data_IF_401022826829
#
_entry.id   IF_401022826829
#
_cell.length_a   1.000
_cell.length_b   1.000
_cell.length_c   1.000
_cell.angle_alpha   90.00
_cell.angle_beta   90.00
_cell.angle_gamma   90.00
#
_symmetry.space_group_name_H-M   'P 1'
#
loop_
_entity.id
_entity.type
_entity.pdbx_description
1 polymer ?
#
# COMPACT_ATOMS: atom_id res chain seq x y z
N UNK A 1 -7.32 4.28 18.68
CA UNK A 1 -6.11 3.51 18.27
C UNK A 1 -5.48 3.76 16.86
N UNK A 2 -4.45 5.01 16.96
CA UNK A 2 -3.71 4.92 15.32
C UNK A 2 -3.73 3.71 14.69
N UNK A 3 -3.53 3.10 15.25
CA UNK A 3 -3.44 1.22 14.69
C UNK A 3 -5.17 1.20 13.81
N UNK A 4 -6.04 2.20 14.10
CA UNK A 4 -6.93 1.66 13.06
C UNK A 4 -6.94 2.24 11.68
N UNK A 5 -6.68 3.60 11.88
CA UNK A 5 -6.40 4.57 10.56
C UNK A 5 -5.33 3.98 9.59
N UNK A 6 -4.37 3.54 10.50
CA UNK A 6 -3.02 2.89 9.59
C UNK A 6 -2.20 1.79 9.92
N UNK A 7 -2.26 0.65 9.14
CA UNK A 7 -1.55 -0.90 9.78
C UNK A 7 -0.75 -1.34 8.69
N UNK A 8 0.16 -1.54 9.37
CA UNK A 8 1.37 -1.95 8.90
C UNK A 8 1.28 -3.72 9.36
N UNK A 9 1.08 -4.90 7.97
CA UNK A 9 1.11 -6.29 8.19
C UNK A 9 2.71 -6.85 7.39
N UNK A 10 3.40 -7.33 8.47
CA UNK A 10 4.73 -7.66 8.10
C UNK A 10 4.27 -8.91 7.44
N UNK A 11 5.35 -9.33 6.72
CA UNK A 11 5.37 -10.75 5.84
C UNK A 11 4.21 -11.41 5.43
N UNK A 12 3.12 -10.70 5.36
CA UNK A 12 2.35 -11.14 4.90
C UNK A 12 1.77 -11.36 2.93
N UNK A 13 2.42 -10.79 2.67
CA UNK A 13 2.23 -10.43 0.99
C UNK A 13 3.37 -11.59 0.56
N UNK A 14 3.35 -11.64 -0.85
CA UNK A 14 4.33 -12.91 -1.76
C UNK A 14 5.67 -12.26 -1.44
N UNK A 15 6.22 -13.95 -0.93
CA UNK A 15 7.60 -13.50 -0.66
C UNK A 15 8.13 -12.78 0.64
N UNK A 16 7.29 -12.84 1.24
CA UNK A 16 7.40 -12.28 2.71
C UNK A 16 6.88 -10.64 2.83
N UNK A 17 6.85 -10.28 1.39
CA UNK A 17 6.33 -8.50 1.35
C UNK A 17 5.37 -8.07 2.68
N UNK A 18 5.38 -7.01 2.94
CA UNK A 18 4.75 -6.33 3.81
C UNK A 18 3.73 -5.86 3.36
N UNK A 19 2.51 -5.73 3.89
CA UNK A 19 1.09 -4.68 3.37
C UNK A 19 0.97 -3.32 4.42
N UNK A 20 0.43 -2.44 3.82
CA UNK A 20 -0.03 -1.13 4.40
C UNK A 20 -1.41 -1.12 4.18
N UNK A 21 -1.81 -0.72 5.01
CA UNK A 21 -3.75 -0.46 5.43
C UNK A 21 -3.54 0.94 5.48
N UNK A 22 -4.47 1.75 4.77
CA UNK A 22 -4.64 3.28 5.70
C UNK A 22 -6.54 3.76 5.23
N UNK A 23 -6.88 3.85 6.26
CA UNK A 23 -8.27 4.53 6.34
C UNK A 23 -8.41 5.65 6.78
N UNK A 24 -9.00 6.85 6.01
CA UNK A 24 -8.94 8.41 6.49
C UNK A 24 -10.39 9.31 6.01
N UNK A 25 -11.00 9.81 6.58
CA UNK A 25 -11.98 10.72 6.05
C UNK A 25 -11.74 11.60 4.31
N UNK A 26 -12.45 11.69 4.15
CA UNK A 26 -12.92 12.45 2.80
C UNK A 26 -12.33 13.86 2.82
N UNK A 27 -11.69 14.71 2.23
CA UNK A 27 -11.13 16.26 2.74
C UNK A 27 -12.54 16.67 2.17
N UNK A 28 -12.64 18.47 2.34
CA UNK A 28 -13.42 19.15 1.82
C UNK A 28 -12.71 19.25 0.14
N UNK A 29 -11.84 18.73 -0.34
CA UNK A 29 -11.40 18.72 -1.29
C UNK A 29 -11.49 17.51 -2.40
N UNK A 30 -10.82 17.64 -3.86
CA UNK A 30 -10.94 16.43 -4.22
C UNK A 30 -10.16 15.52 -3.90
N UNK A 31 -10.37 14.45 -3.80
CA UNK A 31 -9.43 13.20 -3.18
C UNK A 31 -9.49 12.18 -3.92
N UNK A 32 -8.27 11.29 -4.14
CA UNK A 32 -8.30 9.95 -5.06
C UNK A 32 -8.05 9.03 -4.84
N UNK A 33 -8.44 7.85 -5.14
CA UNK A 33 -7.97 6.69 -4.91
C UNK A 33 -6.21 6.51 -5.48
N UNK A 34 -5.38 5.54 -4.79
CA UNK A 34 -4.01 4.99 -5.73
C UNK A 34 -4.29 4.99 -7.33
N UNK A 35 -5.16 5.21 -8.11
CA UNK A 35 -5.00 4.27 -9.55
C UNK A 35 -5.77 6.07 -10.08
N UNK A 36 -6.04 7.11 -9.29
CA UNK A 36 -6.55 7.91 -9.80
C UNK A 36 -8.24 7.73 -9.70
N UNK A 37 -8.89 7.18 -9.42
CA UNK A 37 -10.20 7.74 -10.02
C UNK A 37 -10.53 8.78 -8.15
N UNK A 38 -11.83 9.22 -8.38
CA UNK A 38 -12.15 9.94 -7.84
C UNK A 38 -13.34 9.33 -6.33
N UNK A 39 -12.72 10.07 -4.99
CA UNK A 39 -13.17 9.02 -4.19
C UNK A 39 -14.34 10.11 -3.66
N UNK A 40 -15.52 9.56 -3.76
CA UNK A 40 -16.80 10.21 -3.05
C UNK A 40 -17.34 9.26 -2.31
N UNK A 41 -18.84 9.78 -1.43
CA UNK A 41 -18.95 9.32 -0.13
C UNK A 41 -19.46 8.39 -0.12
N UNK A 42 -20.31 7.26 -1.24
CA UNK A 42 -20.41 5.95 -1.74
C UNK A 42 -19.23 4.96 -2.28
N UNK A 43 -17.84 5.72 -1.95
CA UNK A 43 -16.42 4.67 -2.07
C UNK A 43 -15.61 4.46 -0.39
N UNK A 44 -16.92 4.92 0.28
CA UNK A 44 -16.56 4.98 2.33
C UNK A 44 -17.34 3.56 2.56
N UNK A 45 -16.59 3.33 3.61
CA UNK A 45 -17.28 2.60 4.54
C UNK A 45 -17.35 3.11 5.62
N UNK A 46 -18.46 3.54 6.55
CA UNK A 46 -18.77 3.98 7.76
C UNK A 46 -18.19 4.97 7.78
N UNK A 47 -17.73 5.90 6.72
CA UNK A 47 -17.43 7.65 5.81
C UNK A 47 -16.20 7.88 6.22
N UNK A 48 -15.08 6.54 6.19
CA UNK A 48 -14.06 6.49 5.60
C UNK A 48 -13.37 5.64 4.42
N UNK A 49 -12.61 6.31 3.69
CA UNK A 49 -11.77 5.84 2.49
C UNK A 49 -11.10 4.59 2.73
N UNK A 50 -10.28 3.69 2.07
CA UNK A 50 -9.62 3.16 2.75
C UNK A 50 -8.79 2.58 1.44
N UNK A 51 -7.65 2.64 1.49
CA UNK A 51 -6.12 2.08 0.56
C UNK A 51 -5.70 0.92 1.07
N UNK A 52 -5.62 -0.28 0.15
CA UNK A 52 -4.93 -0.85 0.23
C UNK A 52 -3.33 -1.38 -0.47
N UNK A 53 -1.70 -1.35 0.32
CA UNK A 53 -1.13 -1.54 -0.88
C UNK A 53 -0.50 -3.43 -0.23
N UNK A 54 -0.59 -3.87 -1.47
CA UNK A 54 0.02 -5.20 -0.81
C UNK A 54 1.05 -6.09 -2.32
N UNK A 55 1.49 -6.80 -2.09
CA UNK A 55 2.31 -8.04 -3.56
C UNK A 55 1.74 -9.17 -2.71
N UNK A 56 0.99 -9.37 -4.42
CA UNK A 56 0.16 -10.84 -4.96
C UNK A 56 1.17 -11.57 -5.75
N UNK A 57 1.18 -12.76 -5.71
CA UNK A 57 1.66 -13.18 -6.90
C UNK A 57 1.23 -13.26 -8.36
N UNK A 58 1.87 -13.02 -8.98
CA UNK A 58 1.82 -12.61 -10.29
C UNK A 58 0.79 -13.46 -11.25
N UNK A 59 -0.53 -13.20 -11.69
CA UNK A 59 -1.17 -14.09 -12.52
C UNK A 59 -1.13 -14.26 -13.78
N UNK A 60 -0.80 -13.19 -14.37
CA UNK A 60 -0.92 -12.58 -15.54
C UNK A 60 0.31 -13.53 -16.76
N UNK A 61 0.74 -14.49 -16.64
CA UNK A 61 2.07 -15.09 -17.09
C UNK A 61 1.26 -16.20 -18.36
N UNK A 62 1.27 -16.06 -19.65
CA UNK A 62 1.32 -16.81 -20.77
C UNK A 62 1.15 -18.39 -20.20
N UNK A 63 0.43 -19.42 -20.29
CA UNK A 63 0.40 -20.89 -19.66
C UNK A 63 2.27 -21.15 -20.11
N UNK A 64 2.84 -21.50 -19.11
CA UNK A 64 4.29 -22.44 -18.92
C UNK A 64 5.10 -21.30 -18.80
N UNK A 65 4.84 -20.31 -18.82
CA UNK A 65 5.85 -19.23 -18.42
C UNK A 65 5.56 -19.02 -17.01
N UNK A 66 6.92 -19.39 -16.06
CA UNK A 66 7.16 -18.80 -14.66
C UNK A 66 7.11 -18.05 -14.52
N UNK A 67 6.64 -16.82 -14.30
CA UNK A 67 7.48 -15.56 -13.78
C UNK A 67 7.50 -15.34 -12.49
N UNK A 68 8.68 -15.60 -12.21
CA UNK A 68 9.31 -15.05 -10.78
C UNK A 68 9.61 -14.04 -10.13
N UNK A 69 8.12 -13.13 -9.97
CA UNK A 69 7.70 -12.05 -9.78
C UNK A 69 6.47 -12.09 -9.27
N UNK A 70 5.86 -10.76 -8.35
CA UNK A 70 4.66 -10.27 -7.82
C UNK A 70 4.04 -9.18 -8.51
N UNK A 71 2.90 -9.07 -8.02
CA UNK A 71 2.28 -7.89 -8.36
C UNK A 71 1.90 -6.72 -7.28
N UNK A 72 2.50 -5.62 -7.50
CA UNK A 72 1.79 -4.62 -6.39
C UNK A 72 0.40 -3.98 -6.69
N UNK A 73 -0.57 -4.43 -5.73
CA UNK A 73 -1.99 -4.50 -5.84
C UNK A 73 -2.11 -3.12 -5.00
N UNK A 74 -2.70 -2.03 -5.10
CA UNK A 74 -3.67 -1.18 -5.14
C UNK A 74 -4.78 -1.53 -4.87
N UNK A 75 -5.35 -1.52 -2.99
CA UNK A 75 -7.06 -1.97 -2.28
C UNK A 75 -7.52 -0.79 -2.37
N UNK A 76 -8.50 -0.93 -3.27
CA UNK A 76 -9.91 0.57 -2.83
C UNK A 76 -11.19 -0.02 -2.50
N UNK A 77 -12.48 1.25 -2.16
CA UNK A 77 -13.66 0.91 -2.30
C UNK A 77 -14.66 1.01 -3.84
N UNK A 78 -14.93 0.19 -4.37
CA UNK A 78 -15.84 0.70 -5.49
C UNK A 78 -17.25 1.40 -4.64
N UNK A 79 -17.71 2.22 -5.51
CA UNK A 79 -19.18 2.73 -5.35
C UNK A 79 -20.58 1.73 -4.18
N UNK A 80 -19.78 0.95 -4.24
CA UNK A 80 -20.72 -0.58 -3.31
C UNK A 80 -20.08 -0.33 -1.82
N UNK A 81 -19.12 0.31 -1.91
CA UNK A 81 -18.28 -0.03 -0.70
C UNK A 81 -17.60 -1.60 -0.59
N UNK A 82 -17.49 -2.24 -1.83
CA UNK A 82 -16.71 -3.24 -1.70
C UNK A 82 -15.27 -3.24 -1.86
N UNK A 83 -14.25 -4.09 -1.29
CA UNK A 83 -12.80 -4.10 -1.61
C UNK A 83 -12.81 -4.58 -2.80
N UNK A 84 -11.79 -3.81 -4.16
CA UNK A 84 -11.26 -3.77 -5.46
C UNK A 84 -10.23 -3.46 -5.29
N UNK A 85 -9.45 -4.86 -5.99
CA UNK A 85 -7.85 -5.27 -6.35
C UNK A 85 -7.55 -4.36 -7.39
N UNK A 86 -6.47 -3.49 -7.85
CA UNK A 86 -6.12 -3.39 -8.79
C UNK A 86 -4.41 -3.20 -8.66
N UNK A 87 -4.31 -4.40 -10.27
CA UNK A 87 -2.28 -4.18 -10.30
C UNK A 87 -2.07 -2.75 -11.18
N UNK A 88 -1.07 -2.34 -10.09
CA UNK A 88 -0.18 -1.19 -10.24
C UNK A 88 1.06 -1.24 -11.37
N UNK A 89 1.48 -2.35 -10.94
CA UNK A 89 2.91 -3.25 -11.41
C UNK A 89 3.15 -4.24 -11.26
N UNK A 90 3.81 -4.87 -12.30
CA UNK A 90 4.32 -6.51 -11.60
C UNK A 90 5.64 -6.26 -11.68
N UNK A 91 6.38 -7.29 -11.68
CA UNK A 91 8.00 -7.87 -11.39
C UNK A 91 8.65 -7.11 -9.86
N UNK A 92 7.46 -7.46 -9.09
CA UNK A 92 7.92 -7.11 -7.78
C UNK A 92 8.80 -8.19 -7.12
N UNK A 93 9.95 -8.27 -6.61
CA UNK A 93 10.81 -9.51 -5.87
C UNK A 93 9.84 -9.28 -4.24
N UNK A 94 9.84 -8.03 -3.64
CA UNK A 94 9.57 -7.51 -2.18
C UNK A 94 9.35 -5.83 -2.18
N UNK A 95 8.25 -6.02 -1.24
CA UNK A 95 7.89 -4.55 -0.47
C UNK A 95 8.49 -4.68 1.02
N UNK A 96 9.01 -3.90 1.72
CA UNK A 96 9.84 -3.38 2.98
C UNK A 96 8.66 -2.42 3.42
N UNK A 97 8.47 -2.41 4.48
CA UNK A 97 7.83 -0.62 4.90
C UNK A 97 8.63 -1.45 6.62
N UNK A 98 9.17 0.15 6.90
CA UNK A 98 9.81 -0.01 8.13
C UNK A 98 9.39 1.59 8.98
N UNK A 99 9.01 1.26 10.34
CA UNK A 99 8.80 2.50 11.08
C UNK A 99 10.20 3.02 11.46
N UNK A 100 11.03 4.53 11.15
CA UNK A 100 11.64 4.45 11.53
C UNK A 100 11.72 5.65 13.05
N UNK A 101 12.48 5.35 14.02
CA UNK A 101 12.47 6.31 15.40
C UNK A 101 12.91 8.06 15.20
N UNK A 102 11.32 8.88 15.45
CA UNK A 102 11.20 10.00 15.69
C UNK A 102 12.28 10.37 16.79
N UNK A 103 12.91 11.15 16.61
CA UNK A 103 13.93 11.97 17.42
C UNK A 103 13.24 13.06 17.89
N UNK A 104 12.07 13.17 18.91
CA UNK A 104 11.60 14.46 19.33
C UNK A 104 10.43 13.90 20.85
N UNK A 105 11.03 14.81 21.66
CA UNK A 105 10.14 14.57 22.83
C UNK A 105 8.66 13.78 22.80
N UNK A 106 8.42 13.41 23.66
CA UNK A 106 7.10 13.27 24.32
C UNK A 106 5.63 13.25 23.23
N UNK A 107 5.35 14.22 22.33
CA UNK A 107 4.22 14.69 21.52
C UNK A 107 4.36 14.85 20.21
N UNK A 108 5.02 13.91 19.67
CA UNK A 108 5.00 13.36 18.18
C UNK A 108 3.97 12.72 17.72
N UNK A 109 2.83 13.08 17.05
CA UNK A 109 1.69 13.14 16.68
C UNK A 109 1.94 11.98 15.33
N UNK A 110 3.00 12.30 14.59
CA UNK A 110 3.29 11.65 13.38
C UNK A 110 4.71 10.25 13.16
N UNK A 111 3.65 9.64 12.41
CA UNK A 111 4.52 8.26 11.89
C UNK A 111 5.79 8.75 10.73
N UNK A 112 6.99 8.03 10.86
CA UNK A 112 8.17 8.05 9.41
C UNK A 112 8.34 6.71 9.46
N UNK A 113 7.73 6.56 8.10
CA UNK A 113 7.59 5.24 7.39
C UNK A 113 8.66 5.09 6.03
N UNK A 114 9.22 4.60 6.25
CA UNK A 114 10.50 3.58 4.88
C UNK A 114 10.08 2.78 4.09
N UNK A 115 9.92 2.90 2.86
CA UNK A 115 9.36 2.05 1.77
C UNK A 115 9.82 2.12 1.06
N UNK A 116 10.39 0.20 0.70
CA UNK A 116 11.77 -0.22 -0.03
C UNK A 116 10.95 -0.97 -1.17
N UNK A 117 11.04 -0.61 -2.50
CA UNK A 117 10.52 -1.80 -3.34
C UNK A 117 11.57 -2.36 -4.05
N UNK A 118 11.55 -3.53 -4.23
CA UNK A 118 12.26 -4.40 -5.01
C UNK A 118 11.92 -5.00 -5.97
N UNK A 119 12.44 -4.91 -7.66
CA UNK A 119 12.39 -5.12 -8.54
C UNK A 119 13.01 -6.06 -9.42
N UNK A 120 12.22 -6.83 -10.18
CA UNK A 120 12.35 -8.52 -10.60
C UNK A 120 12.47 -8.18 -12.54
N UNK A 121 12.87 -9.12 -13.04
CA UNK A 121 12.58 -9.56 -14.17
C UNK A 121 12.76 -10.83 -14.04
N UNK A 122 12.30 -11.53 -13.06
CA UNK A 122 12.25 -12.74 -12.95
C UNK A 122 13.48 -13.99 -12.88
N UNK A 123 14.45 -13.39 -12.71
CA UNK A 123 15.42 -14.24 -12.76
C UNK A 123 16.57 -12.90 -11.70
N UNK A 124 17.25 -12.21 -11.76
CA UNK A 124 17.80 -11.14 -11.02
C UNK A 124 16.70 -9.74 -10.54
N UNK A 125 17.35 -9.29 -9.21
CA UNK A 125 16.42 -8.07 -8.11
C UNK A 125 17.48 -7.15 -9.44
N UNK A 126 17.04 -6.25 -10.26
CA UNK A 126 17.41 -5.32 -11.01
C UNK A 126 17.93 -4.07 -10.61
N UNK A 127 16.61 -3.67 -9.56
CA UNK A 127 16.59 -2.45 -9.51
C UNK A 127 15.58 -2.27 -8.17
N UNK A 128 16.18 -1.76 -7.04
CA UNK A 128 15.04 -1.20 -5.34
C UNK A 128 14.96 0.11 -5.59
N UNK A 129 14.10 0.44 -5.21
CA UNK A 129 13.67 1.88 -4.78
C UNK A 129 13.70 2.43 -3.57
N UNK A 130 13.49 3.31 -2.76
CA UNK A 130 13.58 3.63 -1.62
C UNK A 130 12.47 4.74 -1.37
N UNK A 131 11.28 5.48 -0.19
CA UNK A 131 11.29 6.75 -0.34
C UNK A 131 10.96 6.75 1.15
N UNK A 132 11.61 7.38 1.93
CA UNK A 132 10.73 7.98 3.36
C UNK A 132 8.94 8.79 3.57
N UNK A 133 8.33 8.67 4.07
CA UNK A 133 7.19 9.31 3.69
C UNK A 133 6.56 9.50 5.34
N UNK A 134 6.61 10.84 5.93
CA UNK A 134 6.30 11.05 6.91
C UNK A 134 4.62 11.47 7.28
N UNK A 135 3.95 10.55 7.93
CA UNK A 135 2.48 11.22 8.01
C UNK A 135 2.37 12.49 8.93
N UNK A 136 1.32 12.64 8.82
CA UNK A 136 0.37 14.52 9.35
C UNK A 136 -0.74 14.07 9.88
N UNK A 137 -1.05 14.15 11.80
CA UNK A 137 -1.85 14.25 11.76
C UNK A 137 -2.70 12.85 11.76
N UNK A 138 -2.44 12.04 12.64
CA UNK A 138 -2.83 10.96 12.77
C UNK A 138 -4.18 10.47 13.76
N UNK A 139 -4.99 12.00 14.29
CA UNK A 139 -5.21 12.30 15.36
C UNK A 139 -6.74 12.52 14.51
#
# INVERSE_FOLDING_TARGET
SSDEFMQIQKGVGYRGSDSLMVKYQLSKGLDMDCIGNTLTVDRTKKGLAFQGFLVDRQASSPKGVRTNGGSLICQSLDRQGRLQNTTLMNGIHHLAIEELPVKGGQNQVGRVLKITLEMTDGVLIYRAFERTFASRNLL
#
